data_IF_851696618348
#
_entry.id   IF_851696618348
#
_cell.length_a   1.000
_cell.length_b   1.000
_cell.length_c   1.000
_cell.angle_alpha   90.00
_cell.angle_beta   90.00
_cell.angle_gamma   90.00
#
_symmetry.space_group_name_H-M   'P 1'
#
loop_
_entity.id
_entity.type
_entity.pdbx_description
1 polymer ?
#
# COMPACT_ATOMS: atom_id res chain seq x y z
N UNK A 1 14.41 3.10 -11.71
CA UNK A 1 12.68 2.60 -12.41
C UNK A 1 12.55 1.29 -12.05
N UNK A 2 12.79 0.75 -11.21
CA UNK A 2 12.53 -0.60 -10.34
C UNK A 2 11.48 -0.55 -9.28
N UNK A 3 10.18 -1.61 -10.08
CA UNK A 3 8.96 -1.80 -8.97
C UNK A 3 9.24 -3.30 -8.77
N UNK A 4 9.29 -3.11 -6.94
CA UNK A 4 9.01 -4.56 -6.24
C UNK A 4 7.57 -4.55 -6.04
N UNK A 5 7.26 -6.04 -6.07
CA UNK A 5 6.14 -6.77 -5.17
C UNK A 5 6.74 -6.52 -3.86
N UNK A 6 6.00 -5.91 -2.42
CA UNK A 6 6.12 -6.38 -1.50
C UNK A 6 4.72 -7.22 -0.41
N UNK A 7 4.81 -8.06 -0.03
CA UNK A 7 3.78 -9.00 1.05
C UNK A 7 3.48 -7.68 1.88
N UNK A 8 2.72 -7.70 2.58
CA UNK A 8 2.04 -7.00 4.09
C UNK A 8 2.88 -6.72 4.91
N UNK A 9 3.74 -8.23 5.31
CA UNK A 9 4.78 -8.10 6.45
C UNK A 9 5.70 -7.22 5.93
N UNK A 10 6.13 -7.01 5.07
CA UNK A 10 7.79 -6.39 4.31
C UNK A 10 7.12 -5.04 4.06
N UNK A 11 6.25 -4.36 4.20
CA UNK A 11 5.66 -2.94 4.01
C UNK A 11 6.59 -2.40 5.44
N UNK A 12 7.59 -1.40 5.15
CA UNK A 12 7.80 -0.33 5.94
C UNK A 12 6.29 1.13 5.58
N UNK A 13 6.01 0.97 6.80
CA UNK A 13 4.51 2.01 7.03
C UNK A 13 4.76 3.14 7.33
N UNK A 14 5.83 3.70 7.80
CA UNK A 14 6.27 5.13 7.69
C UNK A 14 6.91 5.39 6.49
N UNK A 15 7.09 4.69 5.41
CA UNK A 15 7.88 5.26 4.72
C UNK A 15 6.99 5.21 3.36
N UNK A 16 5.48 4.21 3.51
CA UNK A 16 4.37 4.09 2.65
C UNK A 16 3.69 5.66 3.57
N UNK A 17 3.58 5.83 4.29
CA UNK A 17 2.70 7.15 4.64
C UNK A 17 3.21 8.32 4.21
N UNK A 18 4.73 8.36 4.44
CA UNK A 18 5.55 9.78 4.01
C UNK A 18 5.65 9.81 2.54
N UNK A 19 4.72 9.04 2.11
CA UNK A 19 4.74 8.44 0.49
C UNK A 19 3.35 9.61 0.01
N UNK A 20 2.44 8.85 1.15
CA UNK A 20 1.13 9.58 0.52
C UNK A 20 1.15 10.57 0.94
N UNK A 21 1.81 11.54 2.33
CA UNK A 21 1.54 12.50 2.89
C UNK A 21 2.27 13.81 1.66
N UNK A 22 3.23 12.86 0.93
CA UNK A 22 3.93 14.30 0.12
C UNK A 22 3.14 13.61 -1.63
N UNK A 23 2.00 13.29 -1.29
CA UNK A 23 2.14 13.30 -3.24
C UNK A 23 1.04 14.25 -2.70
N UNK A 24 0.53 15.28 -4.32
CA UNK A 24 -0.13 16.03 -4.16
C UNK A 24 -1.70 15.46 -4.48
N UNK A 25 -2.10 14.67 -4.60
CA UNK A 25 -3.40 13.65 -3.95
C UNK A 25 -3.35 12.44 -3.19
N UNK A 26 -2.43 12.77 -2.07
CA UNK A 26 -2.95 12.14 -0.92
C UNK A 26 -4.06 12.21 -0.56
N UNK A 27 -4.89 10.91 -0.62
CA UNK A 27 -6.44 10.51 -0.55
C UNK A 27 -6.11 9.68 1.11
N UNK A 28 -6.78 9.97 1.94
CA UNK A 28 -7.11 9.46 3.27
C UNK A 28 -6.78 8.14 3.29
N UNK A 29 -7.59 7.40 2.31
CA UNK A 29 -7.76 6.02 1.98
C UNK A 29 -6.80 5.09 1.38
N UNK A 30 -5.67 5.79 1.50
CA UNK A 30 -4.23 5.16 0.85
C UNK A 30 -3.51 5.22 2.05
N UNK A 31 -3.79 5.90 3.51
CA UNK A 31 -2.75 5.35 4.54
C UNK A 31 -2.71 4.05 5.02
N UNK A 32 -1.40 3.72 5.40
CA UNK A 32 -0.95 1.94 5.92
C UNK A 32 -2.90 1.74 6.81
N UNK A 33 -2.90 2.60 8.14
CA UNK A 33 -3.98 2.45 9.28
C UNK A 33 -5.40 2.13 8.47
N UNK A 34 -5.56 3.05 7.60
CA UNK A 34 -7.14 2.67 6.80
C UNK A 34 -6.87 1.26 6.06
N UNK A 35 -5.80 1.35 5.36
CA UNK A 35 -6.02 -0.12 4.61
C UNK A 35 -5.86 -1.69 5.52
N UNK A 36 -5.28 -1.50 6.57
CA UNK A 36 -4.85 -1.85 7.51
C UNK A 36 -5.82 -2.23 7.95
N UNK A 37 -7.59 -1.90 8.23
CA UNK A 37 -8.77 -1.62 8.80
C UNK A 37 -9.92 -2.33 7.81
N UNK A 38 -9.50 -1.83 6.18
CA UNK A 38 -10.32 -1.87 5.55
C UNK A 38 -10.34 -3.20 4.54
N UNK A 39 -8.83 -4.01 4.40
CA UNK A 39 -8.07 -4.82 3.85
C UNK A 39 -6.82 -5.54 4.30
N UNK A 40 -7.30 -6.24 6.01
CA UNK A 40 -6.10 -6.87 6.25
C UNK A 40 -5.61 -8.01 5.06
N UNK A 41 -4.15 -7.74 5.67
CA UNK A 41 -3.12 -8.25 4.68
C UNK A 41 -3.00 -7.67 3.47
N UNK A 42 -3.12 -6.48 2.90
CA UNK A 42 -2.87 -6.02 1.75
C UNK A 42 -1.52 -6.29 1.62
N UNK A 43 -1.16 -6.35 0.26
CA UNK A 43 0.35 -6.70 -0.60
C UNK A 43 0.26 -4.91 -1.22
N UNK A 44 1.65 -4.68 -1.55
CA UNK A 44 2.48 -3.49 -2.19
C UNK A 44 2.89 -3.69 -3.48
N UNK A 45 2.79 -2.67 -4.31
CA UNK A 45 3.99 -2.05 -5.59
C UNK A 45 4.64 -0.94 -4.99
N UNK A 46 5.70 -0.94 -5.09
CA UNK A 46 6.81 0.30 -4.40
C UNK A 46 7.55 0.47 -5.68
N UNK A 47 7.79 1.76 -6.37
CA UNK A 47 8.78 1.94 -6.97
C UNK A 47 9.64 2.94 -5.97
N UNK A 48 11.12 2.00 -6.70
CA UNK A 48 12.58 2.36 -6.23
C UNK A 48 12.23 2.35 -4.50
N UNK A 49 12.56 3.40 -3.59
CA UNK A 49 12.45 3.53 -2.26
C UNK A 49 11.45 4.41 -1.83
N UNK A 50 10.03 3.57 -1.85
CA UNK A 50 8.65 4.65 -1.64
C UNK A 50 8.84 5.60 -2.70
N UNK A 51 9.08 6.35 -3.55
CA UNK A 51 9.06 7.00 -4.41
C UNK A 51 7.36 6.97 -5.08
N UNK A 52 7.13 5.88 -5.73
CA UNK A 52 5.42 6.15 -5.66
C UNK A 52 5.08 4.57 -5.22
N UNK A 53 3.65 4.43 -4.36
CA UNK A 53 2.91 3.33 -4.10
C UNK A 53 2.09 3.25 -4.47
N UNK A 54 1.66 1.87 -4.26
CA UNK A 54 0.28 1.08 -5.03
C UNK A 54 -0.23 -0.35 -4.17
N UNK A 55 -1.45 0.70 -3.21
CA UNK A 55 -1.89 -0.86 -2.73
C UNK A 55 -2.37 -1.90 -3.46
N UNK A 56 -2.49 -3.09 -2.94
CA UNK A 56 -2.88 -4.19 -3.89
C UNK A 56 -3.88 -4.88 -2.22
N UNK A 57 -5.11 -4.21 -2.17
CA UNK A 57 -6.32 -5.02 -1.86
C UNK A 57 -5.95 -6.75 -1.90
N UNK A 58 -6.66 -7.57 -0.98
CA UNK A 58 -7.08 -8.76 -1.64
C UNK A 58 -8.33 -8.95 -1.33
N UNK A 59 -9.23 -9.28 -2.27
CA UNK A 59 -10.85 -9.72 -2.18
C UNK A 59 -10.86 -11.44 -2.50
N UNK A 60 -10.80 -11.97 -1.52
CA UNK A 60 -11.05 -13.47 -2.08
C UNK A 60 -12.79 -13.53 -2.21
N UNK A 61 -12.72 -14.02 -3.78
CA UNK A 61 -14.63 -13.59 -3.93
C UNK A 61 -14.41 -15.58 -3.47
N UNK A 62 -15.18 -15.46 -2.65
CA UNK A 62 -15.98 -16.75 -2.20
C UNK A 62 -17.24 -17.13 -3.48
N UNK A 63 -16.78 -18.09 -4.64
CA UNK A 63 -17.65 -18.55 -5.59
C UNK A 63 -18.48 -19.55 -4.18
N UNK A 64 -19.54 -19.75 -4.67
CA UNK A 64 -21.02 -20.61 -3.87
C UNK A 64 -21.24 -21.26 -5.35
#
# INVERSE_FOLDING_TARGET
>A
MEIRYLKHKEIDKDKWDNCIEKAFNGIIYAYSWYLDIVSENWDALIEDDYKTVFPLTQKKKIWY
#
